data_IF_136683232901
#
_entry.id   IF_136683232901
#
_cell.length_a   1.000
_cell.length_b   1.000
_cell.length_c   1.000
_cell.angle_alpha   90.00
_cell.angle_beta   90.00
_cell.angle_gamma   90.00
#
_symmetry.space_group_name_H-M   'P 1'
#
loop_
_entity.id
_entity.type
_entity.pdbx_description
1 polymer ?
#
# COMPACT_ATOMS: atom_id res chain seq x y z
N UNK A 1 -4.40 -5.62 -7.06
CA UNK A 1 -4.71 -4.91 -5.74
C UNK A 1 -3.51 -4.22 -5.41
N UNK A 2 -2.37 -4.31 -6.01
CA UNK A 2 -1.22 -3.23 -5.74
C UNK A 2 -1.65 -1.85 -6.27
N UNK A 3 -2.11 -1.40 -7.59
CA UNK A 3 -2.83 -0.41 -8.21
C UNK A 3 -3.84 0.36 -7.32
N UNK A 4 -4.56 -0.22 -7.00
CA UNK A 4 -5.71 0.02 -6.22
C UNK A 4 -5.56 0.57 -4.79
N UNK A 5 -4.41 0.30 -4.15
CA UNK A 5 -4.16 0.29 -2.99
C UNK A 5 -3.27 1.48 -3.10
N UNK A 6 -2.01 1.24 -4.24
CA UNK A 6 -1.14 2.62 -4.66
C UNK A 6 -1.89 4.27 -4.80
N UNK A 7 -3.51 3.82 -5.66
CA UNK A 7 -3.92 5.31 -5.94
C UNK A 7 -4.74 5.60 -4.96
N UNK A 8 -5.13 4.50 -3.98
CA UNK A 8 -6.10 5.29 -2.67
C UNK A 8 -4.95 5.48 -1.46
N UNK A 9 -3.93 5.32 -1.66
CA UNK A 9 -2.56 5.92 -0.40
C UNK A 9 -2.34 6.98 -1.43
N UNK A 10 -2.34 7.25 -2.60
CA UNK A 10 -1.91 8.71 -3.47
C UNK A 10 -2.81 10.01 -3.33
N UNK A 11 -4.00 8.95 -2.80
CA UNK A 11 -5.26 9.80 -2.65
C UNK A 11 -5.24 10.71 -1.33
N UNK A 12 -4.51 10.18 -0.28
CA UNK A 12 -4.92 10.43 0.84
C UNK A 12 -5.62 9.56 2.20
N UNK A 13 -6.23 8.25 1.28
CA UNK A 13 -6.99 7.59 1.66
C UNK A 13 -6.59 6.27 2.61
N UNK A 14 -5.53 6.47 2.59
CA UNK A 14 -4.54 5.23 3.18
C UNK A 14 -3.75 5.37 3.67
N UNK A 15 -3.19 5.58 4.95
CA UNK A 15 -1.89 5.83 5.48
C UNK A 15 -0.95 4.50 5.15
N UNK A 16 0.60 5.05 5.63
CA UNK A 16 1.40 4.02 5.55
C UNK A 16 1.42 2.55 6.44
N UNK A 17 1.15 2.90 7.55
CA UNK A 17 0.67 2.06 8.29
C UNK A 17 -0.24 1.06 7.97
N UNK A 18 -1.79 1.52 7.64
CA UNK A 18 -2.89 0.82 6.66
C UNK A 18 -2.25 -0.26 5.46
N UNK A 19 -1.87 0.77 4.26
CA UNK A 19 -0.59 -0.44 3.34
C UNK A 19 0.10 -1.33 4.09
N UNK A 20 1.06 -1.07 5.16
CA UNK A 20 1.92 -1.83 5.65
C UNK A 20 0.84 -3.49 6.51
N UNK A 21 -0.38 -3.13 6.86
CA UNK A 21 -1.29 -4.14 7.24
C UNK A 21 -2.02 -4.42 6.35
N UNK A 22 -1.82 -4.43 4.47
CA UNK A 22 -2.58 -5.24 4.35
C UNK A 22 -1.44 -6.71 3.57
N UNK A 23 -0.15 -6.35 3.87
CA UNK A 23 0.90 -7.34 3.44
C UNK A 23 0.50 -8.37 4.76
N UNK A 24 0.64 -9.61 4.21
CA UNK A 24 0.94 -10.38 3.12
C UNK A 24 -0.46 -10.61 2.57
N UNK A 25 -1.37 -10.53 3.04
CA UNK A 25 -2.61 -11.04 2.92
C UNK A 25 -3.07 -10.36 1.49
N UNK A 26 -3.14 -9.44 0.75
CA UNK A 26 -3.71 -8.62 -0.30
C UNK A 26 -2.22 -8.09 -1.76
N UNK A 27 -1.31 -7.94 -1.04
CA UNK A 27 -0.08 -7.31 -1.32
C UNK A 27 1.62 -7.95 -0.66
N UNK A 28 2.75 -8.08 -1.28
CA UNK A 28 3.29 -8.70 -0.32
C UNK A 28 4.29 -7.12 0.40
N UNK A 29 4.99 -7.70 1.06
CA UNK A 29 5.60 -6.28 2.23
C UNK A 29 6.75 -5.32 1.00
N UNK A 30 7.30 -6.04 0.00
CA UNK A 30 8.16 -4.87 -1.21
C UNK A 30 7.37 -4.15 -1.95
N UNK A 31 5.81 -4.88 -2.19
CA UNK A 31 4.67 -3.63 -2.78
C UNK A 31 4.42 -3.02 -1.85
N UNK A 32 4.42 -3.10 -0.53
CA UNK A 32 3.83 -2.38 0.30
C UNK A 32 4.85 -0.97 0.45
N UNK A 33 6.52 -1.26 0.43
CA UNK A 33 6.85 -0.56 0.76
C UNK A 33 7.32 0.91 -0.28
N UNK A 34 7.16 0.00 -1.45
CA UNK A 34 6.66 0.35 -2.71
C UNK A 34 5.79 1.29 -3.25
N UNK A 35 5.08 1.50 -2.30
CA UNK A 35 4.01 2.20 -2.84
C UNK A 35 4.25 3.42 -1.84
N UNK A 36 4.77 3.03 -0.57
CA UNK A 36 4.79 4.16 0.65
C UNK A 36 6.17 5.20 0.37
N UNK A 37 7.21 4.82 -0.65
CA UNK A 37 8.17 4.89 -0.74
C UNK A 37 8.53 5.54 -2.15
N UNK A 38 7.61 6.22 -2.70
CA UNK A 38 7.49 6.61 -4.41
C UNK A 38 6.77 8.03 -4.42
#
# INVERSE_FOLDING_TARGET
>A
MVEFIRIQYRLGRLTAEQVRSMAPKWITADQAEEIIHM
#
